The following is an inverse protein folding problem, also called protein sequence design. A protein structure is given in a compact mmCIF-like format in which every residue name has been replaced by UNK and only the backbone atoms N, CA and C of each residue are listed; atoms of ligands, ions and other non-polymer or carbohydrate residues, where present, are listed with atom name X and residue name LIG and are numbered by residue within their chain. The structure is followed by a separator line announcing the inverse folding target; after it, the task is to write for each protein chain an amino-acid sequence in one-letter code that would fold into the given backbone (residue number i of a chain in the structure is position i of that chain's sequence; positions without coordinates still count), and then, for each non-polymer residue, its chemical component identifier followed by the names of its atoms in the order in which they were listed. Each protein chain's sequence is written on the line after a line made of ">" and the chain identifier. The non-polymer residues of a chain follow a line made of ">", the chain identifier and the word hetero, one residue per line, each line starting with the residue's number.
data_IF_609739242334
#
_entry.id   IF_609739242334
#
_cell.length_a   1.000
_cell.length_b   1.000
_cell.length_c   1.000
_cell.angle_alpha   90.00
_cell.angle_beta   90.00
_cell.angle_gamma   90.00
#
_symmetry.space_group_name_H-M   'P 1'
#
loop_
_entity.id
_entity.type
_entity.pdbx_description
1 polymer ?
#
# COMPACT_ATOMS: atom_id res chain seq x y z
N UNK A 1 7.33 -13.31 1.54
CA UNK A 1 8.14 -12.39 0.49
C UNK A 1 7.56 -10.79 0.75
N UNK A 2 8.33 -9.92 1.11
CA UNK A 2 7.65 -8.62 1.19
C UNK A 2 7.87 -8.00 -0.21
N UNK A 3 6.75 -7.05 -0.69
CA UNK A 3 7.64 -6.32 -2.17
C UNK A 3 6.80 -4.36 -2.05
N UNK A 4 7.73 -3.82 -1.71
CA UNK A 4 7.84 -2.47 -1.84
C UNK A 4 7.25 -1.86 -3.06
N UNK A 5 7.04 -0.72 -3.08
CA UNK A 5 5.99 -0.34 -4.51
C UNK A 5 6.80 1.09 -4.15
N UNK A 6 7.05 2.06 -5.30
CA UNK A 6 7.41 3.22 -6.06
C UNK A 6 6.97 4.26 -6.49
N UNK A 7 6.48 5.37 -6.71
CA UNK A 7 6.41 6.22 -7.35
C UNK A 7 7.24 7.44 -8.34
N UNK A 8 7.34 6.67 -9.83
CA UNK A 8 8.47 7.93 -10.29
C UNK A 8 7.37 9.05 -11.32
N UNK A 9 8.13 10.02 -10.86
CA UNK A 9 7.65 11.51 -12.09
C UNK A 9 8.32 11.61 -12.87
N UNK A 10 8.35 12.63 -13.57
CA UNK A 10 9.17 13.82 -14.48
C UNK A 10 10.04 14.10 -13.88
N UNK A 11 9.95 14.81 -12.70
CA UNK A 11 10.75 15.02 -11.29
C UNK A 11 11.72 14.53 -10.86
N UNK A 12 11.83 12.73 -10.79
CA UNK A 12 12.51 11.64 -10.08
C UNK A 12 13.63 11.50 -10.92
N UNK A 13 14.71 11.76 -10.18
CA UNK A 13 15.86 11.22 -11.53
C UNK A 13 16.28 10.00 -11.69
N UNK A 14 16.66 9.50 -12.67
CA UNK A 14 16.97 8.52 -13.10
C UNK A 14 17.61 7.25 -12.22
N UNK A 15 18.33 8.00 -11.45
CA UNK A 15 19.70 6.92 -10.68
C UNK A 15 18.90 6.95 -9.32
N UNK A 16 17.96 7.67 -8.93
CA UNK A 16 16.89 7.45 -7.80
C UNK A 16 15.85 6.35 -7.21
N UNK A 17 15.74 6.05 -5.99
CA UNK A 17 14.66 5.10 -5.62
C UNK A 17 13.54 6.17 -5.26
N UNK A 18 12.62 6.14 -6.55
CA UNK A 18 11.69 7.00 -6.48
C UNK A 18 10.60 7.45 -4.95
N UNK A 19 9.68 7.90 -5.26
CA UNK A 19 8.47 8.32 -3.99
C UNK A 19 8.05 6.52 -3.30
N UNK A 20 9.04 6.04 -1.93
CA UNK A 20 8.10 5.39 -2.09
C UNK A 20 6.62 5.53 -1.15
N UNK A 21 5.79 4.35 -1.90
CA UNK A 21 4.72 4.53 -1.46
C UNK A 21 3.89 3.56 -0.67
N UNK A 22 4.66 2.65 -0.60
CA UNK A 22 5.02 1.80 0.60
C UNK A 22 4.99 0.06 0.19
N UNK A 23 4.99 -0.53 1.00
CA UNK A 23 4.77 -2.09 0.50
C UNK A 23 4.49 -3.25 1.06
N UNK A 24 3.72 -4.28 0.09
CA UNK A 24 2.61 -5.22 0.48
C UNK A 24 3.64 -6.54 1.52
N UNK A 25 2.72 -6.55 2.19
CA UNK A 25 3.85 -7.63 3.73
C UNK A 25 3.21 -9.24 3.39
N UNK A 26 3.80 -9.91 2.73
CA UNK A 26 4.01 -11.53 3.44
C UNK A 26 2.66 -12.17 2.36
N UNK A 27 2.15 -11.32 1.23
CA UNK A 27 0.70 -11.77 0.77
C UNK A 27 -0.24 -11.29 1.11
N UNK A 28 -0.09 -10.52 2.58
CA UNK A 28 -1.21 -9.96 3.52
C UNK A 28 -2.37 -8.84 2.89
N UNK A 29 -1.23 -8.11 3.89
CA UNK A 29 -1.66 -6.24 3.41
C UNK A 29 -0.64 -5.65 2.96
N UNK A 30 -0.89 -4.57 2.19
CA UNK A 30 -0.58 -3.16 2.12
C UNK A 30 -0.13 -2.46 2.75
N UNK A 31 0.94 -1.74 3.19
CA UNK A 31 1.11 -0.71 4.21
C UNK A 31 1.56 0.43 3.64
N UNK A 32 0.71 1.36 3.30
CA UNK A 32 0.90 2.90 2.84
C UNK A 32 1.84 3.59 3.80
N UNK A 33 3.00 3.93 3.44
CA UNK A 33 4.08 5.24 3.92
C UNK A 33 3.41 6.20 3.82
N UNK A 34 3.56 7.36 4.81
CA UNK A 34 2.77 8.78 5.32
C UNK A 34 4.41 9.76 5.20
N UNK A 35 3.43 10.36 3.91
CA UNK A 35 4.39 11.62 3.65
C UNK A 35 3.68 13.04 4.09
N UNK A 36 4.15 13.39 5.10
CA UNK A 36 3.62 14.40 5.61
C UNK A 36 4.04 15.69 4.66
N UNK A 37 4.54 15.98 4.58
CA UNK A 37 5.54 16.77 4.17
C UNK A 37 4.70 17.21 2.37
N UNK A 38 4.81 15.80 2.12
CA UNK A 38 3.42 15.66 0.40
C UNK A 38 1.89 15.70 0.71
N UNK A 39 1.65 15.75 1.97
CA UNK A 39 0.51 15.25 2.14
C UNK A 39 -0.18 14.00 2.16
N UNK A 40 0.10 13.48 1.22
CA UNK A 40 0.24 12.00 1.80
C UNK A 40 0.31 10.97 2.51
N UNK A 41 -0.41 11.10 3.50
CA UNK A 41 -1.35 10.78 4.56
C UNK A 41 -2.43 9.80 4.41
N UNK A 42 -3.22 9.90 3.84
CA UNK A 42 -4.64 9.65 3.44
C UNK A 42 -4.45 8.65 1.94
N UNK A 43 -5.14 7.46 2.07
CA UNK A 43 -5.34 6.93 0.87
C UNK A 43 -5.97 7.39 -0.60
N UNK A 44 -6.75 8.72 -0.05
CA UNK A 44 -7.26 9.35 -1.15
C UNK A 44 -6.46 10.18 -1.84
N UNK A 45 -5.38 11.24 -0.77
CA UNK A 45 -4.30 11.91 -1.50
C UNK A 45 -3.42 10.66 -2.29
N UNK A 46 -2.90 9.80 -1.90
CA UNK A 46 -2.21 8.66 -2.64
C UNK A 46 -2.98 8.44 -4.28
N UNK A 47 -4.52 8.18 -4.28
CA UNK A 47 -4.90 7.90 -5.15
C UNK A 47 -4.85 9.20 -6.21
N UNK A 48 -5.27 10.42 -5.91
CA UNK A 48 -5.25 11.79 -6.44
C UNK A 48 -3.46 11.38 -6.75
N UNK A 49 -2.65 11.64 -6.33
CA UNK A 49 -1.29 11.68 -6.79
C UNK A 49 -1.14 10.56 -7.77
N UNK A 50 -1.34 9.46 -7.33
CA UNK A 50 -0.37 8.44 -8.65
C UNK A 50 -1.47 8.27 -9.30
N UNK A 51 -2.74 9.07 -9.74
CA UNK A 51 -3.21 9.37 -11.04
C UNK A 51 -2.83 10.43 -11.44
N UNK A 52 -2.11 10.90 -11.34
CA UNK A 52 -1.65 12.43 -12.19
C UNK A 52 -1.13 11.53 -13.43
N UNK A 53 -1.21 12.26 -14.50
CA UNK A 53 -0.07 11.92 -15.80
C UNK A 53 1.13 12.03 -15.93
N UNK A 54 1.88 11.43 -16.23
CA UNK A 54 3.35 11.35 -16.15
C UNK A 54 4.09 10.43 -14.61
N UNK A 55 2.77 9.75 -14.06
CA UNK A 55 3.24 9.39 -12.70
C UNK A 55 3.55 7.63 -12.96
N UNK A 56 4.31 7.15 -13.27
CA UNK A 56 4.74 5.68 -13.05
C UNK A 56 4.92 4.78 -11.63
N UNK A 57 4.06 3.94 -11.39
CA UNK A 57 4.89 2.81 -10.37
C UNK A 57 5.21 1.68 -10.96
N UNK A 58 6.06 1.38 -9.60
CA UNK A 58 7.06 0.27 -9.96
C UNK A 58 7.19 -0.16 -8.24
N UNK A 59 7.30 -2.08 -8.78
CA UNK A 59 7.69 -2.47 -7.64
C UNK A 59 9.12 -2.53 -7.57
N UNK A 60 10.37 -3.18 -6.11
CA UNK A 60 11.50 -3.40 -5.98
C UNK A 60 12.31 -4.03 -7.34
N UNK A 61 11.17 -4.95 -7.79
CA UNK A 61 12.23 -5.81 -8.63
C UNK A 61 11.76 -5.09 -10.04
N UNK A 62 11.49 -3.67 -10.26
CA UNK A 62 11.03 -2.82 -11.96
C UNK A 62 9.81 -3.54 -11.96
N UNK A 63 9.19 -3.64 -11.86
CA UNK A 63 7.70 -4.39 -12.17
C UNK A 63 6.91 -3.07 -12.38
N UNK A 64 6.29 -2.60 -13.84
CA UNK A 64 5.16 -1.41 -13.60
C UNK A 64 3.89 -2.23 -13.26
N UNK A 65 3.67 -1.47 -12.44
CA UNK A 65 1.59 -2.23 -11.75
C UNK A 65 0.83 -0.52 -12.19
N UNK A 66 -0.57 -0.73 -13.16
CA UNK A 66 -1.09 0.45 -12.84
C UNK A 66 -1.88 0.33 -11.56
N UNK A 67 -2.39 2.25 -11.39
CA UNK A 67 -2.71 2.61 -10.10
C UNK A 67 -3.99 2.27 -9.68
N UNK A 68 -4.94 1.59 -10.71
CA UNK A 68 -6.35 1.41 -10.30
C UNK A 68 -5.48 -0.79 -9.76
N UNK A 69 -4.92 -1.34 -9.99
CA UNK A 69 -4.34 -2.65 -9.66
C UNK A 69 -3.82 -2.49 -8.23
N UNK A 70 -2.88 -1.50 -7.80
CA UNK A 70 -1.83 -1.25 -6.96
C UNK A 70 -2.96 -0.85 -5.92
N UNK A 71 -4.28 0.29 -6.15
CA UNK A 71 -5.23 0.60 -5.30
C UNK A 71 -6.17 -0.15 -4.98
N UNK A 72 -6.64 -1.35 -5.81
CA UNK A 72 -7.80 -2.50 -5.32
C UNK A 72 -7.08 -3.19 -4.25
N UNK A 73 -5.68 -3.85 -4.54
CA UNK A 73 -4.96 -4.48 -3.95
C UNK A 73 -4.52 -3.83 -2.15
N UNK A 74 -4.09 -2.50 -2.24
CA UNK A 74 -3.87 -2.24 -1.29
C UNK A 74 -4.61 -1.54 -0.16
N UNK A 75 -6.24 -1.48 -0.88
CA UNK A 75 -7.50 -1.06 0.20
C UNK A 75 -8.27 -2.80 0.29
N UNK A 76 -7.56 -3.99 -0.36
CA UNK A 76 -8.23 -4.93 0.26
C UNK A 76 -8.02 -5.04 1.50
N UNK A 77 -8.62 -5.72 2.40
CA UNK A 77 -9.28 -5.97 3.80
C UNK A 77 -8.73 -6.90 4.57
N UNK A 78 -7.82 -7.73 5.45
CA UNK A 78 -7.29 -8.69 6.07
C UNK A 78 -8.55 -9.04 6.72
N UNK A 79 -9.95 -9.48 5.61
CA UNK A 79 -11.22 -10.04 6.33
C UNK A 79 -11.65 -10.88 5.46
N UNK A 80 -11.10 -10.36 3.99
CA UNK A 80 -12.12 -10.77 2.61
C UNK A 80 -10.83 -12.28 1.91
N UNK A 81 -9.54 -11.75 2.84
CA UNK A 81 -8.97 -12.21 1.64
C UNK A 81 -8.29 -13.96 2.18
N UNK A 82 -9.24 -14.16 3.59
CA UNK A 82 -9.25 -15.42 4.10
C UNK A 82 -10.32 -16.34 3.32
N UNK A 83 -10.80 -15.65 2.44
CA UNK A 83 -11.92 -16.66 1.45
C UNK A 83 -11.20 -17.00 0.12
N UNK A 84 -9.86 -16.61 -0.19
CA UNK A 84 -9.36 -16.74 -1.02
C UNK A 84 -8.29 -18.29 -1.17
N UNK A 85 -8.60 -19.26 -0.51
CA UNK A 85 -8.14 -20.13 -0.52
C UNK A 85 -6.43 -20.43 0.14
N UNK A 86 -5.93 -21.09 1.07
CA UNK A 86 -4.91 -21.79 1.67
C UNK A 86 -3.76 -21.17 2.52
N UNK A 87 -3.99 -21.64 3.87
CA UNK A 87 -3.20 -22.24 5.18
C UNK A 87 -2.96 -21.55 5.97
N UNK A 88 -3.93 -22.35 6.93
CA UNK A 88 -3.70 -22.49 8.44
C UNK A 88 -1.99 -22.32 8.85
N UNK A 89 -2.02 -21.21 9.01
CA UNK A 89 -0.45 -20.81 10.37
C UNK A 89 -1.02 -19.67 11.17
N UNK A 90 -0.55 -20.44 12.73
CA UNK A 90 -0.98 -20.16 14.34
C UNK A 90 -0.48 -17.96 14.52
N UNK A 91 -1.35 -17.90 15.28
CA UNK A 91 -0.88 -16.79 15.86
C UNK A 91 0.40 -16.39 16.59
N UNK A 92 1.83 -16.12 15.89
CA UNK A 92 2.74 -15.87 17.09
C UNK A 92 3.05 -14.72 17.72
N UNK A 93 2.70 -13.80 18.38
CA UNK A 93 2.87 -12.75 19.25
C UNK A 93 2.26 -11.94 18.82
N UNK A 94 0.61 -11.44 18.32
CA UNK A 94 0.58 -10.39 18.46
C UNK A 94 1.09 -8.90 18.90
N UNK A 95 1.81 -8.21 18.54
CA UNK A 95 1.84 -6.77 18.73
C UNK A 95 0.42 -6.50 19.02
N UNK A 96 0.10 -6.08 19.83
CA UNK A 96 -1.38 -6.05 20.51
C UNK A 96 -1.71 -4.47 19.39
N UNK A 97 -1.52 -4.08 18.56
CA UNK A 97 -2.75 -3.25 17.85
C UNK A 97 -4.03 -3.50 18.35
N UNK A 98 -4.28 -2.74 19.11
CA UNK A 98 -6.14 -3.11 19.60
C UNK A 98 -6.58 -1.71 18.65
N UNK A 99 -6.95 -2.40 16.92
CA UNK A 99 -7.76 -1.95 16.96
C UNK A 99 -8.71 -3.70 16.43
N UNK A 100 -10.11 -3.67 16.73
CA UNK A 100 -11.09 -4.96 16.71
C UNK A 100 -10.70 -5.73 15.07
N UNK A 101 -10.02 -4.76 14.64
CA UNK A 101 -10.04 -5.23 12.86
C UNK A 101 -8.52 -4.83 12.15
N UNK A 102 -7.37 -4.48 12.45
CA UNK A 102 -6.00 -4.93 12.21
C UNK A 102 -6.02 -3.55 11.35
N UNK A 103 -7.14 -2.84 10.65
CA UNK A 103 -6.39 -1.84 9.68
C UNK A 103 -6.40 -0.73 10.37
N UNK A 104 -5.41 0.25 9.54
CA UNK A 104 -5.18 1.62 9.95
C UNK A 104 -6.16 2.18 9.49
N UNK A 105 -7.73 2.32 9.98
CA UNK A 105 -8.75 3.07 9.19
C UNK A 105 -9.96 2.25 8.24
N UNK A 106 -11.15 2.38 9.05
CA UNK A 106 -12.37 2.10 8.75
C UNK A 106 -13.05 2.94 7.81
N UNK A 107 -14.06 2.79 7.18
CA UNK A 107 -14.22 3.85 6.04
C UNK A 107 -15.69 5.22 6.87
N UNK A 108 -15.77 4.46 8.16
CA UNK A 108 -16.41 5.82 8.65
C UNK A 108 -15.90 6.51 10.05
N UNK A 109 -14.55 6.77 9.69
CA UNK A 109 -13.34 7.53 9.89
C UNK A 109 -13.10 8.90 9.37
N UNK A 110 -14.10 8.95 8.36
CA UNK A 110 -13.95 9.73 7.74
C UNK A 110 -15.13 10.91 8.29
N UNK A 111 -15.56 11.73 8.89
CA UNK A 111 -16.12 12.87 9.63
C UNK A 111 -14.86 13.86 9.97
#
# INVERSE_FOLDING_TARGET
>A
MSVNYYAFTSETPEDEEGLHIGKHVAGKEFLFRAHRDLGLVRVEAWHEFLSKPGVVIRAEHGLEKAVEELMSDATKRPADAAAAGEGHLWPRRAVSFRAERGVPFADYEFF
#
